data_IF_739995951742
#
_entry.id   IF_739995951742
#
_cell.length_a   1.000
_cell.length_b   1.000
_cell.length_c   1.000
_cell.angle_alpha   90.00
_cell.angle_beta   90.00
_cell.angle_gamma   90.00
#
_symmetry.space_group_name_H-M   'P 1'
#
loop_
_entity.id
_entity.type
_entity.pdbx_description
1 polymer ?
#
# COMPACT_ATOMS: atom_id res chain seq x y z
N UNK A 1 21.12 3.63 5.14
CA UNK A 1 19.63 4.34 5.30
C UNK A 1 18.27 3.35 5.37
N UNK A 2 17.65 3.25 6.28
CA UNK A 2 17.14 2.04 6.42
C UNK A 2 15.96 2.35 5.27
N UNK A 3 14.81 1.58 4.40
CA UNK A 3 14.69 1.73 3.53
C UNK A 3 13.06 2.21 3.88
N UNK A 4 12.74 3.55 3.57
CA UNK A 4 11.36 3.69 4.93
C UNK A 4 10.33 4.11 3.37
N UNK A 5 9.09 3.25 3.99
CA UNK A 5 8.08 3.27 2.61
C UNK A 5 7.00 4.24 3.07
N UNK A 6 7.18 5.35 2.40
CA UNK A 6 5.84 6.81 2.64
C UNK A 6 4.83 6.52 2.04
N UNK A 7 3.33 6.34 2.90
CA UNK A 7 2.17 6.41 1.82
C UNK A 7 1.74 7.26 2.57
N UNK A 8 0.31 7.97 1.63
CA UNK A 8 -0.41 8.97 1.65
C UNK A 8 -1.89 8.25 1.90
N UNK A 9 -2.91 8.58 2.67
CA UNK A 9 -4.24 8.18 2.70
C UNK A 9 -5.20 9.03 2.36
N UNK A 10 -5.94 9.46 1.62
CA UNK A 10 -7.37 10.10 1.44
C UNK A 10 -8.83 9.26 1.15
N UNK A 11 -9.51 10.00 2.36
CA UNK A 11 -10.68 8.78 2.39
C UNK A 11 -11.87 10.28 1.75
N UNK A 12 -12.39 9.96 1.10
CA UNK A 12 -13.50 10.49 0.55
C UNK A 12 -14.85 9.94 1.06
N UNK A 13 -15.61 10.26 2.46
CA UNK A 13 -16.45 9.71 2.56
C UNK A 13 -17.72 9.29 1.97
N UNK A 14 -18.40 10.83 1.31
CA UNK A 14 -19.45 10.68 0.53
C UNK A 14 -19.58 10.00 -0.89
N UNK A 15 -18.10 10.14 -1.31
CA UNK A 15 -18.41 9.25 -2.34
C UNK A 15 -17.66 7.84 -2.11
N UNK A 16 -18.18 7.37 -1.29
CA UNK A 16 -17.02 6.14 -1.10
C UNK A 16 -16.07 5.24 -0.90
N UNK A 17 -14.84 6.01 -1.10
CA UNK A 17 -13.58 5.90 -1.78
C UNK A 17 -12.30 6.36 -0.89
N UNK A 18 -11.41 5.44 -0.80
CA UNK A 18 -10.05 5.68 -0.53
C UNK A 18 -8.80 5.55 -1.94
N UNK A 19 -8.20 6.85 -1.61
CA UNK A 19 -6.98 6.94 -2.53
C UNK A 19 -6.13 6.85 -1.54
N UNK A 20 -4.95 5.84 -2.42
CA UNK A 20 -3.73 5.41 -2.02
C UNK A 20 -2.78 5.59 -2.73
N UNK A 21 -1.47 6.56 -2.35
CA UNK A 21 -0.95 7.31 -3.13
C UNK A 21 0.77 7.29 -2.30
N UNK A 22 1.87 7.46 -3.21
CA UNK A 22 3.42 7.25 -2.96
C UNK A 22 3.56 9.20 -2.86
N UNK A 23 4.48 9.52 -2.15
CA UNK A 23 4.92 11.35 -2.71
C UNK A 23 5.27 11.29 -4.08
N UNK A 24 5.61 10.10 -4.90
CA UNK A 24 6.16 9.82 -6.23
C UNK A 24 4.90 10.50 -7.12
N UNK A 25 3.57 10.80 -6.60
CA UNK A 25 2.44 11.07 -7.08
C UNK A 25 1.69 9.79 -7.93
N UNK A 26 2.27 8.66 -8.02
CA UNK A 26 1.31 7.33 -7.85
C UNK A 26 0.68 6.98 -7.03
N UNK A 27 -0.58 6.46 -7.41
CA UNK A 27 -1.62 6.02 -6.54
C UNK A 27 -2.66 5.12 -7.11
N UNK A 28 -3.57 4.54 -6.33
CA UNK A 28 -4.38 3.80 -6.84
C UNK A 28 -5.87 4.31 -6.07
N UNK A 29 -6.87 4.18 -6.84
CA UNK A 29 -8.38 4.47 -5.87
C UNK A 29 -8.98 3.20 -5.28
N UNK A 30 -9.82 2.81 -4.47
CA UNK A 30 -10.35 2.06 -4.02
C UNK A 30 -11.89 2.16 -3.83
N UNK A 31 -13.16 1.90 -4.12
CA UNK A 31 -14.46 2.17 -3.30
C UNK A 31 -14.44 1.03 -1.83
N UNK A 32 -14.85 1.54 -1.13
CA UNK A 32 -15.36 0.63 0.24
C UNK A 32 -16.82 0.96 0.96
N UNK A 33 -17.26 -0.09 1.44
CA UNK A 33 -18.72 -0.12 2.52
C UNK A 33 -18.07 0.81 3.50
N UNK A 34 -17.44 0.19 4.21
CA UNK A 34 -17.28 0.56 5.87
C UNK A 34 -16.03 0.46 6.35
N UNK A 35 -15.78 0.96 7.39
CA UNK A 35 -14.05 0.70 7.63
C UNK A 35 -13.34 0.09 7.96
N UNK A 36 -13.78 -1.42 8.05
CA UNK A 36 -13.14 -3.13 7.90
C UNK A 36 -12.88 -3.08 6.66
N UNK A 37 -13.69 -2.78 5.59
CA UNK A 37 -13.32 -2.54 3.83
C UNK A 37 -12.07 -1.70 3.49
N UNK A 38 -11.71 -0.43 4.60
CA UNK A 38 -10.81 0.13 3.64
C UNK A 38 -9.68 0.10 4.63
N UNK A 39 -9.14 -1.24 5.78
CA UNK A 39 -8.40 -2.15 6.21
C UNK A 39 -8.59 -2.88 5.09
N UNK A 40 -9.15 -3.44 4.43
CA UNK A 40 -8.79 -4.48 3.65
C UNK A 40 -8.21 -3.96 2.45
N UNK A 41 -8.89 -2.73 1.69
CA UNK A 41 -7.96 -2.09 0.66
C UNK A 41 -6.67 -1.82 0.90
N UNK A 42 -6.40 -0.79 1.99
CA UNK A 42 -5.27 -1.31 2.16
C UNK A 42 -4.17 -2.05 2.06
N UNK A 43 -4.37 -2.97 2.83
CA UNK A 43 -3.49 -4.59 2.63
C UNK A 43 -3.78 -4.88 1.35
N UNK A 44 -4.59 -4.46 0.21
CA UNK A 44 -4.80 -5.24 -1.21
C UNK A 44 -3.67 -4.40 -1.92
N UNK A 45 -3.42 -3.35 -1.39
CA UNK A 45 -2.83 -1.94 -2.07
C UNK A 45 -1.48 -2.50 -1.69
N UNK A 46 -0.85 -3.00 -0.62
CA UNK A 46 0.51 -3.07 -0.17
C UNK A 46 0.74 -4.73 -0.54
N UNK A 47 -0.35 -5.83 -0.44
CA UNK A 47 -0.18 -7.09 -0.98
C UNK A 47 0.31 -6.90 -2.21
N UNK A 48 -0.58 -6.23 -3.41
CA UNK A 48 0.02 -5.99 -4.95
C UNK A 48 1.15 -5.35 -5.45
N UNK A 49 1.81 -4.39 -4.69
CA UNK A 49 2.56 -3.47 -4.95
C UNK A 49 4.01 -3.48 -3.94
N UNK A 50 3.80 -3.86 -2.96
CA UNK A 50 5.03 -3.62 -2.24
C UNK A 50 4.99 -5.24 -1.10
N UNK A 51 4.10 -6.62 -1.39
CA UNK A 51 4.44 -8.12 -0.72
C UNK A 51 6.15 -7.77 -0.53
N UNK A 52 6.62 -8.02 -2.02
CA UNK A 52 8.13 -8.57 -1.95
C UNK A 52 9.22 -7.42 -1.07
N UNK A 53 8.66 -6.72 -1.37
CA UNK A 53 9.40 -5.31 -0.02
C UNK A 53 9.54 -5.51 0.83
N UNK A 54 8.00 -5.74 1.74
CA UNK A 54 7.47 -5.81 2.72
C UNK A 54 8.23 -7.03 3.43
N UNK A 55 7.58 -8.18 3.05
CA UNK A 55 8.47 -9.05 3.23
C UNK A 55 9.57 -9.30 3.53
N UNK A 56 10.49 -8.92 2.36
CA UNK A 56 12.07 -9.11 2.22
C UNK A 56 12.12 -10.27 2.83
N UNK A 57 11.97 -11.53 1.52
CA UNK A 57 12.83 -13.14 1.59
C UNK A 57 14.17 -12.44 1.91
N UNK A 58 15.00 -12.61 2.89
CA UNK A 58 16.32 -12.62 2.93
C UNK A 58 17.05 -13.78 1.68
N UNK A 59 17.52 -13.27 0.77
CA UNK A 59 18.04 -13.64 -0.40
C UNK A 59 19.54 -13.33 0.39
N UNK A 60 19.41 -13.65 1.40
CA UNK A 60 21.15 -13.67 2.28
C UNK A 60 21.74 -14.69 0.93
N UNK A 61 22.76 -13.98 0.15
CA UNK A 61 23.68 -14.68 -0.59
C UNK A 61 23.43 -15.91 -2.00
N UNK A 62 23.28 -14.88 -2.64
CA UNK A 62 23.79 -15.85 -4.12
C UNK A 62 25.64 -15.18 -4.52
N UNK A 63 26.52 -15.27 -3.27
CA UNK A 63 27.62 -14.85 -4.29
C UNK A 63 27.78 -15.46 -5.76
N UNK A 64 28.34 -14.78 -6.68
CA UNK A 64 29.15 -15.33 -7.62
C UNK A 64 30.23 -13.89 -7.72
#
# INVERSE_FOLDING_TARGET
>A
MEEELNFNFSIYPEEKVIYISEDSGSGAEYEYENIDDIGEKIKFYLENYYQEKIEKTEEKGKEL
#
